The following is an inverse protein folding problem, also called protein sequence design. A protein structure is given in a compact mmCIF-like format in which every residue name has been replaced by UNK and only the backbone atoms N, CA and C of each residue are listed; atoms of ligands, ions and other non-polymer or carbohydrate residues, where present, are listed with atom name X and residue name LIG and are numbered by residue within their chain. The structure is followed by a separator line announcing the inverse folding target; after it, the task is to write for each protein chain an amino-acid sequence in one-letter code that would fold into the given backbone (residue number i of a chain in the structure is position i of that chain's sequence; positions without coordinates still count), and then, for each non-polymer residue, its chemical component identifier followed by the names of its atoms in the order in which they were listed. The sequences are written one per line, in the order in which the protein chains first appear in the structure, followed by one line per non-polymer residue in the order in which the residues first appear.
data_IF_921290219898
#
_entry.id   IF_921290219898
#
_cell.length_a   1.000
_cell.length_b   1.000
_cell.length_c   1.000
_cell.angle_alpha   90.00
_cell.angle_beta   90.00
_cell.angle_gamma   90.00
#
_symmetry.space_group_name_H-M   'P 1'
#
loop_
_entity.id
_entity.type
_entity.pdbx_description
1 polymer ?
#
# COMPACT_ATOMS: atom_id res chain seq x y z
N UNK A 1 -36.64 25.41 11.76
CA UNK A 1 -35.62 24.84 10.66
C UNK A 1 -34.15 24.49 11.13
N UNK A 2 -34.48 23.02 10.79
CA UNK A 2 -33.01 22.36 11.14
C UNK A 2 -32.04 22.30 10.38
N UNK A 3 -31.06 23.32 10.49
CA UNK A 3 -29.76 23.49 9.24
C UNK A 3 -28.81 22.31 9.80
N UNK A 4 -28.96 21.07 9.34
CA UNK A 4 -27.38 19.67 9.41
C UNK A 4 -26.32 20.50 8.97
N UNK A 5 -25.55 20.31 9.52
CA UNK A 5 -24.45 20.22 9.87
C UNK A 5 -23.99 19.00 9.42
N UNK A 6 -23.61 19.01 8.08
CA UNK A 6 -22.63 18.06 7.93
C UNK A 6 -21.58 17.92 7.95
N UNK A 7 -20.79 17.52 9.12
CA UNK A 7 -19.51 17.44 9.30
C UNK A 7 -19.16 16.95 7.69
N UNK A 8 -18.25 17.96 7.20
CA UNK A 8 -17.10 17.23 6.27
C UNK A 8 -16.21 16.58 6.95
N UNK A 9 -16.18 14.95 6.93
CA UNK A 9 -14.97 14.05 7.37
C UNK A 9 -13.82 14.82 6.45
N UNK A 10 -12.85 15.19 7.26
CA UNK A 10 -11.43 15.70 7.01
C UNK A 10 -11.04 14.33 6.68
N UNK A 11 -10.50 14.44 5.16
CA UNK A 11 -9.71 13.59 4.62
C UNK A 11 -8.14 12.71 5.36
N UNK A 12 -7.99 11.74 5.98
CA UNK A 12 -6.98 11.74 6.51
C UNK A 12 -5.80 10.97 5.39
N UNK A 13 -5.83 11.95 4.87
CA UNK A 13 -4.19 12.46 3.67
C UNK A 13 -2.99 11.55 4.37
N UNK A 14 -2.49 11.30 5.26
CA UNK A 14 -1.69 10.35 5.82
C UNK A 14 -1.77 8.98 5.40
N UNK A 15 -2.67 8.78 6.17
CA UNK A 15 -3.24 7.24 6.00
C UNK A 15 -4.03 7.09 4.81
N UNK A 16 -4.51 7.46 3.86
CA UNK A 16 -4.57 7.30 2.91
C UNK A 16 -2.96 6.95 1.55
N UNK A 17 -2.19 8.19 1.67
CA UNK A 17 -1.21 8.17 1.10
C UNK A 17 -0.35 6.94 1.72
N UNK A 18 -0.63 6.27 2.95
CA UNK A 18 0.26 4.98 3.26
C UNK A 18 -0.44 3.66 2.89
N UNK A 19 -1.89 4.01 2.64
CA UNK A 19 -2.45 2.69 1.97
C UNK A 19 -2.26 2.52 0.64
N UNK A 20 -2.00 3.79 -0.06
CA UNK A 20 -1.78 3.56 -1.37
C UNK A 20 -0.10 3.03 -1.56
N UNK A 21 0.72 3.72 -0.86
CA UNK A 21 2.04 3.37 -0.54
C UNK A 21 2.44 1.55 -0.68
N UNK A 22 1.40 0.88 0.77
CA UNK A 22 1.59 -0.20 0.76
C UNK A 22 1.05 -1.08 -0.57
N UNK A 23 0.04 -0.36 -1.04
CA UNK A 23 -0.15 -1.43 -2.63
C UNK A 23 0.96 -1.40 -3.53
N UNK A 24 1.67 0.08 -3.68
CA UNK A 24 2.79 -0.14 -4.19
C UNK A 24 3.76 -1.14 -4.33
N UNK A 25 4.03 -0.79 -2.63
CA UNK A 25 4.59 -2.19 -2.23
C UNK A 25 4.58 -3.56 -2.50
N UNK A 26 3.50 -3.84 -2.15
CA UNK A 26 3.36 -5.16 -2.39
C UNK A 26 3.14 -5.62 -3.98
N UNK A 27 3.01 -4.73 -4.82
CA UNK A 27 3.01 -4.44 -6.24
C UNK A 27 4.80 -4.73 -6.53
N UNK A 28 5.33 -4.14 -5.62
CA UNK A 28 7.16 -4.35 -6.30
C UNK A 28 7.20 -5.38 -5.42
N UNK A 29 7.01 -6.08 -4.37
CA UNK A 29 7.25 -6.70 -3.61
C UNK A 29 7.12 -8.41 -4.37
N UNK A 30 5.51 -8.26 -4.77
CA UNK A 30 4.95 -9.83 -5.78
C UNK A 30 5.87 -10.00 -6.78
N UNK A 31 5.86 -8.52 -8.10
CA UNK A 31 6.43 -8.50 -8.99
C UNK A 31 7.75 -8.51 -9.39
N UNK A 32 8.39 -8.36 -8.20
CA UNK A 32 9.85 -8.06 -8.29
C UNK A 32 10.19 -6.73 -8.47
N UNK A 33 10.13 -6.21 -9.53
CA UNK A 33 10.20 -5.21 -9.67
C UNK A 33 9.80 -3.73 -9.39
N UNK A 34 10.40 -2.64 -9.46
CA UNK A 34 10.24 -1.34 -8.65
C UNK A 34 9.56 -0.40 -9.54
N UNK A 35 9.45 -1.15 -11.34
CA UNK A 35 9.11 -0.26 -12.15
C UNK A 35 7.68 0.55 -11.92
N UNK A 36 6.69 0.20 -11.44
CA UNK A 36 5.34 0.60 -10.86
C UNK A 36 5.81 1.59 -9.94
N UNK A 37 6.45 1.85 -8.80
CA UNK A 37 6.99 2.47 -7.89
C UNK A 37 7.44 3.53 -8.61
N UNK A 38 8.31 3.85 -9.57
CA UNK A 38 9.22 4.62 -10.42
C UNK A 38 8.32 5.58 -11.26
N UNK A 39 7.25 4.59 -12.01
CA UNK A 39 6.48 5.60 -12.98
C UNK A 39 5.45 6.17 -12.35
N UNK A 40 4.88 5.78 -10.80
CA UNK A 40 4.54 6.41 -10.42
C UNK A 40 5.07 7.65 -9.65
N UNK A 41 6.11 7.40 -8.50
CA UNK A 41 6.39 8.52 -8.39
C UNK A 41 7.09 9.88 -9.09
N UNK A 42 7.72 9.34 -10.67
CA UNK A 42 8.36 10.39 -11.29
C UNK A 42 6.85 10.54 -12.83
N UNK A 43 6.01 10.39 -12.27
CA UNK A 43 4.35 10.70 -13.54
C UNK A 43 4.65 12.63 -13.43
N UNK A 44 4.50 12.88 -14.55
CA UNK A 44 4.84 14.47 -15.12
C UNK A 44 2.60 14.42 -15.17
N UNK A 45 1.88 13.93 -14.95
CA UNK A 45 0.68 14.08 -14.70
C UNK A 45 -0.37 13.34 -14.22
N UNK A 46 -1.19 13.48 -13.90
CA UNK A 46 -2.23 12.69 -12.75
C UNK A 46 -2.58 11.74 -13.52
N UNK A 47 -2.93 11.70 -15.31
CA UNK A 47 -3.70 10.82 -15.96
C UNK A 47 -2.39 9.51 -16.07
N UNK A 48 -0.76 9.93 -15.93
CA UNK A 48 -0.07 9.03 -15.82
C UNK A 48 -0.09 8.27 -14.43
N UNK A 49 -0.49 8.97 -13.63
CA UNK A 49 -0.18 8.30 -12.08
C UNK A 49 -1.71 7.22 -12.24
N UNK A 50 -2.89 7.70 -12.43
CA UNK A 50 -3.94 7.05 -12.36
C UNK A 50 -3.89 5.86 -13.27
N UNK A 51 -3.39 5.62 -14.27
CA UNK A 51 -2.76 4.62 -15.26
C UNK A 51 -1.85 3.35 -14.18
N UNK A 52 -1.21 3.94 -13.81
CA UNK A 52 0.08 3.02 -12.86
C UNK A 52 -1.11 2.60 -11.77
N UNK A 53 -1.74 3.40 -11.04
CA UNK A 53 -2.52 3.35 -10.00
C UNK A 53 -3.61 1.80 -10.37
N UNK A 54 -4.23 1.82 -12.00
CA UNK A 54 -5.13 0.63 -12.08
C UNK A 54 -3.94 -0.72 -12.24
N UNK A 55 -2.93 0.02 -13.07
CA UNK A 55 -1.86 -1.29 -13.67
C UNK A 55 -1.69 -2.11 -12.04
N UNK A 56 -1.13 -1.56 -11.19
CA UNK A 56 -0.94 -1.45 -9.97
C UNK A 56 -1.88 -2.53 -9.17
N UNK A 57 -3.01 -2.38 -9.09
CA UNK A 57 -4.42 -3.05 -8.66
C UNK A 57 -4.62 -4.06 -9.09
N UNK A 58 -4.36 -4.35 -11.10
CA UNK A 58 -4.12 -5.83 -11.67
C UNK A 58 -3.41 -6.35 -11.35
N UNK A 59 -1.88 -6.04 -10.36
CA UNK A 59 -1.23 -7.08 -10.65
C UNK A 59 -1.16 -7.37 -9.20
N UNK A 60 -1.87 -6.87 -8.22
CA UNK A 60 -2.10 -7.47 -7.11
C UNK A 60 -3.62 -8.62 -7.08
N UNK A 61 -4.66 -8.23 -7.84
CA UNK A 61 -5.18 -8.85 -8.24
C UNK A 61 -5.03 -10.37 -8.75
N UNK A 62 -4.22 -10.32 -9.26
CA UNK A 62 -3.46 -11.51 -10.28
C UNK A 62 -2.86 -12.62 -9.09
N UNK A 63 -2.13 -11.58 -7.79
CA UNK A 63 -1.37 -12.63 -6.50
C UNK A 63 -2.67 -12.60 -5.37
N UNK A 64 -3.54 -12.07 -5.45
CA UNK A 64 -5.01 -12.27 -4.49
C UNK A 64 -5.19 -13.50 -5.31
N UNK A 65 -5.86 -13.41 -5.95
CA UNK A 65 -6.67 -14.25 -6.98
C UNK A 65 -5.99 -15.80 -6.63
N UNK A 66 -4.35 -16.28 -6.54
CA UNK A 66 -3.86 -17.14 -7.10
C UNK A 66 -3.69 -17.28 -5.49
N UNK A 67 -4.32 -16.49 -4.47
CA UNK A 67 -3.54 -16.55 -2.95
C UNK A 67 -2.35 -16.67 -2.70
N UNK A 68 -1.32 -15.87 -3.11
CA UNK A 68 -0.20 -15.56 -3.07
C UNK A 68 0.30 -13.96 -2.07
N UNK A 69 -1.30 -13.20 -2.78
CA UNK A 69 -1.40 -11.86 -1.71
C UNK A 69 -2.47 -12.17 -1.14
N UNK A 70 -2.09 -11.86 0.67
CA UNK A 70 -3.83 -12.00 1.33
C UNK A 70 -3.14 -10.84 2.36
N UNK A 71 -4.37 -10.68 3.39
CA UNK A 71 -4.46 -10.18 4.83
C UNK A 71 -3.90 -11.10 5.76
N UNK A 72 -3.25 -10.99 6.59
CA UNK A 72 -3.06 -11.61 7.73
C UNK A 72 -2.27 -10.84 9.07
N UNK A 73 -1.90 -10.90 9.68
CA UNK A 73 -0.78 -10.48 11.06
C UNK A 73 0.61 -10.75 10.58
N UNK A 74 1.21 -10.23 10.81
CA UNK A 74 2.92 -9.90 11.49
C UNK A 74 3.16 -9.35 13.02
N UNK A 75 4.03 -10.48 13.17
CA UNK A 75 4.76 -9.93 14.27
C UNK A 75 6.14 -8.65 14.22
N UNK A 76 6.59 -8.17 14.70
CA UNK A 76 7.77 -7.38 14.96
C UNK A 76 8.78 -7.62 15.85
N UNK A 77 10.09 -7.23 15.41
CA UNK A 77 10.94 -8.13 16.73
C UNK A 77 11.66 -7.20 16.13
N UNK A 78 12.41 -6.04 16.91
CA UNK A 78 13.48 -5.16 17.01
C UNK A 78 13.33 -4.39 15.35
N UNK A 79 13.86 -4.66 14.46
CA UNK A 79 13.50 -4.12 13.07
C UNK A 79 13.17 -5.34 11.81
N UNK A 80 12.79 -6.16 12.66
CA UNK A 80 12.32 -7.79 11.66
C UNK A 80 10.69 -7.86 11.87
N UNK A 81 10.26 -7.72 10.43
CA UNK A 81 8.54 -8.15 10.56
C UNK A 81 8.32 -9.19 10.00
N UNK A 82 8.03 -10.60 10.18
CA UNK A 82 7.36 -11.73 10.01
C UNK A 82 6.17 -12.25 10.15
N UNK A 83 5.51 -12.72 9.16
CA UNK A 83 4.43 -12.89 9.29
C UNK A 83 4.01 -14.18 10.53
N UNK A 84 2.86 -13.75 10.87
CA UNK A 84 2.27 -14.50 12.33
C UNK A 84 0.84 -15.40 12.08
N UNK A 85 0.92 -16.39 12.77
CA UNK A 85 -0.80 -16.83 12.79
C UNK A 85 -1.14 -16.34 14.02
N UNK A 86 -0.60 -15.37 15.11
CA UNK A 86 -0.97 -14.86 16.19
C UNK A 86 -1.88 -13.74 15.93
N UNK A 87 -3.03 -13.55 16.58
CA UNK A 87 -4.01 -12.81 16.30
C UNK A 87 -3.79 -11.67 17.31
N UNK A 88 -3.47 -11.89 18.31
CA UNK A 88 -3.20 -10.22 18.88
C UNK A 88 -1.69 -10.55 20.07
N UNK A 89 -1.20 -9.61 20.46
CA UNK A 89 0.13 -9.26 20.88
C UNK A 89 0.58 -8.26 21.14
N UNK A 90 1.01 -7.07 21.84
CA UNK A 90 2.11 -5.83 21.71
C UNK A 90 2.79 -5.52 20.70
N UNK A 91 3.14 -6.79 20.19
CA UNK A 91 3.76 -6.48 18.65
C UNK A 91 3.56 -7.03 17.42
N UNK A 92 2.25 -7.60 17.41
CA UNK A 92 1.18 -7.99 16.28
C UNK A 92 0.67 -7.23 15.87
N UNK A 93 0.61 -7.30 14.56
CA UNK A 93 0.16 -6.34 13.96
C UNK A 93 -0.85 -6.58 12.60
N UNK A 94 -1.77 -6.09 11.65
CA UNK A 94 -2.14 -6.49 10.63
C UNK A 94 -1.47 -6.09 9.61
N UNK A 95 -0.97 -7.22 8.99
CA UNK A 95 -0.32 -6.76 7.55
C UNK A 95 -0.85 -7.82 6.60
N UNK A 96 -0.44 -7.27 4.94
CA UNK A 96 -0.26 -7.89 4.18
C UNK A 96 0.64 -8.69 3.90
N UNK A 97 0.38 -9.55 3.79
CA UNK A 97 1.12 -10.91 3.41
C UNK A 97 1.39 -11.34 1.75
N UNK A 98 2.42 -11.58 1.60
CA UNK A 98 3.04 -11.71 -0.29
C UNK A 98 3.89 -13.17 0.24
N UNK A 99 3.30 -13.94 -0.41
CA UNK A 99 4.33 -15.76 -0.79
C UNK A 99 5.02 -15.16 -2.54
N UNK A 100 6.28 -14.98 -2.70
CA UNK A 100 6.87 -14.97 -3.86
C UNK A 100 8.00 -16.32 -4.06
N UNK A 101 7.66 -16.80 -5.11
CA UNK A 101 8.79 -17.92 -4.95
C UNK A 101 8.49 -18.92 -3.55
N UNK A 102 9.66 -19.29 -2.79
CA UNK A 102 10.17 -20.03 -1.38
C UNK A 102 10.05 -19.20 -0.18
N UNK A 103 10.07 -17.61 -0.92
CA UNK A 103 10.00 -16.65 0.26
C UNK A 103 8.60 -16.22 0.70
N UNK A 104 8.37 -15.82 1.90
CA UNK A 104 7.09 -15.12 2.55
C UNK A 104 7.77 -13.88 3.15
N UNK A 105 6.94 -12.31 2.52
CA UNK A 105 7.19 -11.29 2.81
C UNK A 105 5.89 -10.70 3.73
N UNK A 106 6.10 -9.80 4.60
CA UNK A 106 5.03 -8.93 5.20
C UNK A 106 5.50 -7.54 5.07
N UNK A 107 4.24 -6.82 4.80
CA UNK A 107 4.32 -5.17 4.71
C UNK A 107 2.88 -4.90 6.21
N UNK A 108 3.51 -4.22 6.89
CA UNK A 108 2.38 -4.21 7.97
C UNK A 108 1.45 -2.51 7.27
N UNK A 109 0.33 -3.14 8.04
CA UNK A 109 -1.12 -2.19 7.33
C UNK A 109 -1.49 -3.15 6.08
N UNK A 110 -2.90 -2.15 5.46
CA UNK A 110 -3.69 -2.78 5.06
C UNK A 110 -3.69 -2.34 3.34
N UNK A 111 -4.28 -3.21 2.40
CA UNK A 111 -4.40 -2.24 1.14
C UNK A 111 -5.24 -0.62 0.97
N UNK A 112 -5.73 -0.34 0.17
CA UNK A 112 -6.47 0.84 0.02
C UNK A 112 -7.78 0.22 -0.02
N UNK A 113 -8.82 0.82 0.19
CA UNK A 113 -9.93 0.41 -0.31
C UNK A 113 -10.29 1.27 -1.29
N UNK A 114 -11.78 1.20 -1.71
CA UNK A 114 -12.16 2.16 -2.89
C UNK A 114 -12.30 3.47 -2.46
N UNK A 115 -12.66 3.84 -1.47
CA UNK A 115 -12.83 4.98 -0.58
C UNK A 115 -11.27 5.74 -0.52
N UNK A 116 -10.38 4.99 -0.53
CA UNK A 116 -9.14 5.44 -0.34
C UNK A 116 -8.71 5.73 -1.86
N UNK A 117 -8.83 5.28 -2.79
CA UNK A 117 -8.47 5.18 -4.08
C UNK A 117 -9.06 6.56 -4.62
N UNK A 118 -10.54 6.97 -4.11
CA UNK A 118 -11.50 7.86 -5.24
C UNK A 118 -10.26 8.52 -4.24
N UNK A 119 -10.29 8.99 -2.82
CA UNK A 119 -9.24 10.37 -2.24
C UNK A 119 -8.49 10.47 -2.74
N UNK A 120 -7.72 9.42 -2.95
CA UNK A 120 -6.05 9.41 -3.79
C UNK A 120 -6.44 10.56 -4.82
N UNK A 121 -6.91 9.79 -5.80
CA UNK A 121 -7.16 10.37 -6.89
C UNK A 121 -7.53 12.24 -6.76
N UNK A 122 -8.14 12.27 -5.79
CA UNK A 122 -9.25 13.64 -5.68
C UNK A 122 -7.61 14.69 -5.19
N UNK A 123 -6.84 13.78 -3.99
CA UNK A 123 -5.35 14.50 -4.06
C UNK A 123 -4.56 15.02 -5.43
N UNK A 124 -4.26 13.81 -5.86
CA UNK A 124 -3.58 14.29 -7.35
C UNK A 124 -3.66 15.23 -8.60
N UNK A 125 -5.40 15.37 -8.19
CA UNK A 125 -5.74 16.44 -9.13
C UNK A 125 -5.56 17.94 -8.52
N UNK A 126 -5.49 17.98 -7.37
CA UNK A 126 -4.74 18.93 -6.98
C UNK A 126 -3.37 19.64 -6.34
N UNK A 127 -2.97 18.24 -6.21
CA UNK A 127 -0.90 18.28 -6.49
C UNK A 127 -0.61 17.00 -7.04
N UNK A 128 0.04 16.83 -7.66
CA UNK A 128 0.65 15.47 -8.18
C UNK A 128 1.71 15.24 -7.48
N UNK A 129 2.26 16.13 -6.58
CA UNK A 129 3.08 15.98 -5.19
C UNK A 129 3.10 14.80 -3.97
N UNK A 130 1.78 14.39 -4.38
CA UNK A 130 0.83 13.02 -3.73
C UNK A 130 1.74 11.71 -4.29
N UNK A 131 1.57 11.94 -5.41
CA UNK A 131 2.08 10.43 -5.92
C UNK A 131 3.69 10.48 -5.72
N UNK A 132 4.45 11.19 -5.91
CA UNK A 132 5.81 11.48 -5.38
C UNK A 132 6.13 10.97 -3.82
N UNK A 133 5.28 11.89 -3.06
CA UNK A 133 5.38 11.38 -1.34
C UNK A 133 5.07 9.19 -1.52
N UNK A 134 3.65 8.86 -2.01
CA UNK A 134 3.30 7.84 -1.78
C UNK A 134 4.09 6.90 -2.77
N UNK A 135 4.97 6.98 -3.75
CA UNK A 135 6.13 6.13 -4.10
C UNK A 135 7.23 6.52 -3.33
N UNK A 136 7.85 7.21 -2.67
CA UNK A 136 9.23 7.73 -2.27
C UNK A 136 8.65 6.78 -0.70
N UNK A 137 7.44 6.62 0.12
CA UNK A 137 6.64 5.76 0.87
C UNK A 137 6.75 4.14 0.64
N UNK A 138 6.59 3.62 -0.52
CA UNK A 138 6.86 2.36 -1.21
C UNK A 138 7.77 2.06 -1.51
N UNK A 139 8.77 2.62 -1.81
CA UNK A 139 10.10 2.00 -1.76
C UNK A 139 10.54 2.00 -0.31
N UNK A 140 10.35 2.70 0.50
CA UNK A 140 11.07 2.30 1.80
C UNK A 140 10.18 1.56 2.34
N UNK A 141 8.86 0.89 2.28
CA UNK A 141 8.06 -0.08 2.88
C UNK A 141 8.62 -1.39 2.09
N UNK A 142 8.53 -1.15 0.87
CA UNK A 142 9.02 -2.53 0.32
C UNK A 142 10.94 -3.14 0.61
N UNK A 143 11.16 -2.05 0.50
CA UNK A 143 13.01 -2.24 1.35
C UNK A 143 12.98 -2.96 2.64
N UNK A 144 12.07 -2.19 3.36
CA UNK A 144 11.65 -2.87 4.59
C UNK A 144 11.33 -4.54 4.67
N UNK A 145 9.88 -4.46 3.61
CA UNK A 145 9.44 -5.76 4.02
C UNK A 145 11.07 -7.04 2.42
N UNK A 146 11.49 -6.54 1.90
CA UNK A 146 12.52 -7.36 1.44
C UNK A 146 13.74 -7.48 2.36
N UNK A 147 13.87 -6.09 3.45
CA UNK A 147 15.43 -7.00 4.38
C UNK A 147 14.87 -7.61 5.56
N UNK A 148 13.63 -7.23 6.16
CA UNK A 148 12.92 -8.37 6.95
C UNK A 148 12.55 -9.77 6.55
N UNK A 149 11.89 -9.72 5.30
CA UNK A 149 11.74 -10.98 4.84
C UNK A 149 12.66 -12.10 4.49
N UNK A 150 13.60 -13.25 5.19
CA UNK A 150 14.23 -14.26 4.54
C UNK A 150 14.20 -15.01 6.13
#
# INVERSE_FOLDING_TARGET
MWIALQSRQEVDVEGVLKRVANMLASVFVYSGSPTYVDRFANALSKEAVARVLYESQRVLQIGITNGEVKTGNAEVTGRAVKATDKKEGENVYPAIIIRREDKQYAIIGFLPTDKDIEDFISLIEKDIYYARKAGALAMSVANKALLGGG
#
